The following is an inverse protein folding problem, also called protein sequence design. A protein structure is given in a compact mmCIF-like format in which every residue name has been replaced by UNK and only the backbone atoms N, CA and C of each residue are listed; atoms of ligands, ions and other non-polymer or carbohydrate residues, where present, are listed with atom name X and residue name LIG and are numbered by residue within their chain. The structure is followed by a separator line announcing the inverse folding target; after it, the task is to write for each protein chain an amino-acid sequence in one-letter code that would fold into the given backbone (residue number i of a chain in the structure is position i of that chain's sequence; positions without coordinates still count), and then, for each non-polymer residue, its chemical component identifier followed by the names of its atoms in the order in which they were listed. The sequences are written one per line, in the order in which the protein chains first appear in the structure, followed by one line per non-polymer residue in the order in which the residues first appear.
data_IF_893372524090
#
_entry.id   IF_893372524090
#
_cell.length_a   1.000
_cell.length_b   1.000
_cell.length_c   1.000
_cell.angle_alpha   90.00
_cell.angle_beta   90.00
_cell.angle_gamma   90.00
#
_symmetry.space_group_name_H-M   'P 1'
#
loop_
_entity.id
_entity.type
_entity.pdbx_description
1 polymer ?
#
# COMPACT_ATOMS: atom_id res chain seq x y z
N UNK A 1 -20.88 16.01 -11.32
CA UNK A 1 -19.56 16.96 -10.72
C UNK A 1 -19.43 15.72 -10.50
N UNK A 2 -18.65 14.58 -10.46
CA UNK A 2 -18.03 13.45 -9.95
C UNK A 2 -18.23 13.79 -8.32
N UNK A 3 -18.92 13.29 -7.65
CA UNK A 3 -18.93 12.84 -6.06
C UNK A 3 -17.43 12.60 -5.65
N UNK A 4 -16.65 13.52 -5.28
CA UNK A 4 -15.00 13.24 -4.94
C UNK A 4 -15.06 12.63 -3.13
N UNK A 5 -15.10 11.25 -3.09
CA UNK A 5 -14.95 10.81 -1.58
C UNK A 5 -14.67 11.56 -0.82
N UNK A 6 -13.20 12.93 -1.09
CA UNK A 6 -13.06 13.62 -0.23
C UNK A 6 -13.94 14.73 0.28
N UNK A 7 -15.02 14.86 0.11
CA UNK A 7 -16.18 15.85 0.72
C UNK A 7 -16.50 15.55 1.58
N UNK A 8 -16.99 14.29 2.50
CA UNK A 8 -16.88 13.33 3.34
C UNK A 8 -15.93 13.40 4.70
N UNK A 9 -14.99 14.24 4.42
CA UNK A 9 -13.77 13.95 5.47
C UNK A 9 -13.65 14.82 6.19
N UNK A 10 -13.97 14.94 7.71
CA UNK A 10 -13.74 15.47 8.57
C UNK A 10 -12.80 16.69 8.49
N UNK A 11 -11.84 16.50 8.14
CA UNK A 11 -10.81 17.32 7.52
C UNK A 11 -10.30 17.69 6.28
N UNK A 12 -9.85 19.21 5.71
CA UNK A 12 -9.54 19.57 5.01
C UNK A 12 -8.35 18.54 3.88
N UNK A 13 -8.53 18.14 2.92
CA UNK A 13 -7.92 17.45 1.89
C UNK A 13 -7.59 18.52 0.92
N UNK A 14 -6.68 18.68 0.55
CA UNK A 14 -5.67 19.36 -0.19
C UNK A 14 -5.65 18.21 -1.81
N UNK A 15 -5.58 19.15 -2.72
CA UNK A 15 -5.36 18.01 -3.58
C UNK A 15 -3.74 18.54 -4.38
N UNK A 16 -2.99 17.83 -5.02
CA UNK A 16 -1.48 18.40 -5.15
C UNK A 16 -1.58 16.93 -6.41
N UNK A 17 -0.38 17.47 -7.60
CA UNK A 17 0.23 16.78 -8.59
C UNK A 17 1.69 16.88 -8.40
N UNK A 18 2.23 15.68 -8.15
CA UNK A 18 3.40 15.53 -8.38
C UNK A 18 3.84 14.57 -9.20
N UNK A 19 4.82 15.40 -10.39
CA UNK A 19 5.52 14.63 -11.35
C UNK A 19 7.09 14.64 -11.24
N UNK A 20 6.96 13.30 -12.20
CA UNK A 20 8.67 12.54 -12.17
C UNK A 20 9.00 12.12 -13.91
N UNK A 21 9.74 12.10 -14.73
CA UNK A 21 9.92 11.23 -15.33
C UNK A 21 8.95 11.14 -16.17
N UNK A 22 7.98 12.15 -16.82
CA UNK A 22 7.20 12.14 -17.24
C UNK A 22 5.66 11.07 -16.86
N UNK A 23 5.18 10.88 -15.83
CA UNK A 23 4.35 10.33 -15.00
C UNK A 23 4.27 11.48 -13.88
N UNK A 24 2.49 11.51 -14.12
CA UNK A 24 2.24 12.46 -12.78
C UNK A 24 1.47 11.32 -11.76
N UNK A 25 1.89 11.98 -10.61
CA UNK A 25 1.08 11.44 -9.45
C UNK A 25 -0.40 12.46 -8.77
N UNK A 26 -1.62 11.87 -8.41
CA UNK A 26 -2.32 12.64 -7.61
C UNK A 26 -2.28 11.91 -6.58
N UNK A 27 -1.93 13.18 -5.54
CA UNK A 27 -1.47 13.40 -4.08
C UNK A 27 -2.89 13.94 -3.32
N UNK A 28 -3.28 13.61 -2.30
CA UNK A 28 -3.61 13.87 -1.72
C UNK A 28 -2.80 14.38 0.10
N UNK A 29 -3.34 15.61 0.38
CA UNK A 29 -2.58 15.81 1.70
C UNK A 29 -3.73 16.56 3.17
N UNK A 30 -3.24 16.71 4.31
CA UNK A 30 -4.15 16.81 5.15
C UNK A 30 -2.93 17.09 6.56
N UNK A 31 -3.60 18.07 7.48
CA UNK A 31 -2.67 18.52 8.43
C UNK A 31 -2.03 19.75 8.09
N UNK A 32 -1.29 20.00 9.46
CA UNK A 32 -0.30 21.46 9.53
C UNK A 32 0.84 21.36 7.99
N UNK A 33 1.41 22.51 7.39
CA UNK A 33 2.37 22.36 6.42
C UNK A 33 3.73 21.99 6.97
N UNK A 34 4.12 22.17 8.46
CA UNK A 34 4.83 22.44 8.96
C UNK A 34 5.17 20.95 9.56
N UNK A 35 4.42 20.57 9.78
CA UNK A 35 3.92 19.13 10.67
C UNK A 35 4.67 17.83 10.29
N UNK A 36 5.29 17.03 11.21
CA UNK A 36 6.08 16.01 10.39
C UNK A 36 5.43 15.09 9.17
N UNK A 37 6.49 15.28 8.52
CA UNK A 37 6.05 14.46 7.45
C UNK A 37 5.84 12.71 7.44
N UNK A 38 4.67 12.23 6.84
CA UNK A 38 3.92 10.96 6.87
C UNK A 38 3.34 10.74 5.51
N UNK A 39 4.28 9.90 4.99
CA UNK A 39 3.20 9.39 3.43
C UNK A 39 2.52 7.63 3.73
N UNK A 40 1.39 7.80 3.35
CA UNK A 40 0.01 6.69 3.38
C UNK A 40 0.72 6.13 2.06
N UNK A 41 0.82 4.66 1.65
CA UNK A 41 1.16 3.96 0.51
C UNK A 41 -0.05 2.95 0.48
N UNK A 42 -1.26 2.83 -0.04
CA UNK A 42 -2.20 2.23 -0.30
C UNK A 42 -1.76 0.84 -1.30
N UNK A 43 -2.30 -0.16 -1.03
CA UNK A 43 -2.17 -1.23 -1.52
C UNK A 43 -3.16 -1.63 -2.99
N UNK A 44 -3.34 -2.80 -3.58
CA UNK A 44 -4.48 -2.81 -4.45
C UNK A 44 -5.73 -3.92 -4.23
N UNK A 45 -6.93 -3.68 -4.36
CA UNK A 45 -6.84 -2.69 -5.68
C UNK A 45 -7.59 -1.16 -5.16
N UNK A 46 -6.59 -0.62 -3.84
CA UNK A 46 -6.82 0.48 -3.20
C UNK A 46 -6.58 1.64 -3.94
N UNK A 47 -6.99 2.91 -3.89
CA UNK A 47 -5.87 3.92 -3.81
C UNK A 47 -6.19 4.87 -2.33
N UNK A 48 -6.16 6.29 -2.02
CA UNK A 48 -5.45 7.21 -1.07
C UNK A 48 -7.41 7.00 -0.40
N UNK A 49 -7.78 6.28 -0.69
CA UNK A 49 -9.07 6.20 -0.03
C UNK A 49 -9.01 5.38 1.07
N UNK A 50 -8.54 4.29 0.89
CA UNK A 50 -8.15 3.26 1.61
C UNK A 50 -7.34 3.82 3.24
N UNK A 51 -7.04 4.99 3.14
CA UNK A 51 -6.56 5.79 4.20
C UNK A 51 -7.62 6.83 5.25
N UNK A 52 -8.85 6.85 4.41
CA UNK A 52 -10.05 7.62 5.07
C UNK A 52 -9.93 7.23 6.69
N UNK A 53 -9.51 6.31 7.27
CA UNK A 53 -9.92 6.59 8.78
C UNK A 53 -8.17 6.61 9.66
N UNK A 54 -7.56 6.59 8.81
CA UNK A 54 -6.34 7.00 9.21
C UNK A 54 -5.61 8.84 9.39
N UNK A 55 -6.10 9.03 7.89
CA UNK A 55 -6.07 10.67 7.49
C UNK A 55 -6.03 11.32 8.45
N UNK A 56 -7.79 11.68 9.15
CA UNK A 56 -8.11 12.52 10.32
C UNK A 56 -7.29 12.21 11.45
N UNK A 57 -7.45 11.26 11.78
CA UNK A 57 -6.56 10.88 13.56
C UNK A 57 -4.90 11.36 13.30
N UNK A 58 -4.56 10.79 12.20
CA UNK A 58 -3.06 11.53 12.10
C UNK A 58 -2.74 13.05 11.67
N UNK A 59 -3.84 13.67 11.05
CA UNK A 59 -3.77 15.17 10.36
C UNK A 59 -3.56 15.89 12.11
N UNK A 60 -5.17 15.32 12.95
CA UNK A 60 -5.27 15.51 13.71
C UNK A 60 -4.29 15.48 15.11
N UNK A 61 -3.10 14.64 15.22
CA UNK A 61 -2.20 14.56 15.80
C UNK A 61 -1.10 15.15 15.81
N UNK A 62 -1.09 16.43 14.35
CA UNK A 62 -0.35 17.56 14.37
C UNK A 62 0.67 17.20 12.83
N UNK A 63 0.67 15.75 12.17
CA UNK A 63 1.82 15.31 11.44
C UNK A 63 0.84 16.06 9.75
N UNK A 64 1.84 16.31 8.67
CA UNK A 64 1.30 16.49 7.88
C UNK A 64 1.58 15.75 7.37
N UNK A 65 0.36 14.39 6.51
CA UNK A 65 -0.23 13.64 6.12
C UNK A 65 -0.02 13.71 4.75
N UNK A 66 0.41 12.77 3.88
CA UNK A 66 0.82 13.24 1.98
C UNK A 66 0.14 11.47 1.52
N UNK A 67 -0.96 11.58 0.87
CA UNK A 67 -1.20 9.84 0.43
C UNK A 67 -1.55 10.47 -1.47
N UNK A 68 -0.22 9.61 -1.94
CA UNK A 68 -0.38 9.56 -3.51
C UNK A 68 -1.23 8.03 -4.29
N UNK A 69 -2.13 8.83 -4.91
CA UNK A 69 -2.74 7.52 -5.76
C UNK A 69 -1.14 7.24 -6.12
N UNK A 70 -0.37 6.28 -5.93
CA UNK A 70 0.56 4.93 -6.68
C UNK A 70 0.61 5.17 -8.02
N UNK A 71 1.07 5.22 -9.15
CA UNK A 71 1.51 5.06 -10.25
C UNK A 71 0.44 3.78 -10.63
N UNK A 72 -0.49 3.94 -11.86
CA UNK A 72 -1.30 3.01 -12.25
C UNK A 72 -2.71 2.75 -11.47
N UNK A 73 -2.96 3.60 -10.19
CA UNK A 73 -4.27 3.71 -9.65
C UNK A 73 -4.77 5.18 -9.52
N UNK A 74 -6.26 5.03 -10.09
CA UNK A 74 -7.46 6.19 -9.66
C UNK A 74 -6.92 7.50 -10.02
N UNK A 75 -6.53 8.91 -10.18
CA UNK A 75 -6.38 9.98 -10.92
C UNK A 75 -4.68 9.91 -11.47
N UNK A 76 -3.83 9.07 -10.89
CA UNK A 76 -2.38 9.23 -11.38
C UNK A 76 -2.16 8.43 -12.56
N UNK A 77 -1.00 8.71 -13.36
CA UNK A 77 -0.92 8.20 -14.57
C UNK A 77 -0.80 6.70 -14.73
N UNK A 78 -0.94 6.10 -15.64
CA UNK A 78 -1.20 4.46 -15.85
C UNK A 78 -0.07 4.65 -17.01
N UNK A 79 1.05 4.51 -16.92
CA UNK A 79 1.69 4.04 -18.44
C UNK A 79 1.66 2.14 -19.06
N UNK A 80 1.96 2.51 -20.16
CA UNK A 80 1.47 0.91 -20.71
C UNK A 80 2.37 -0.20 -20.13
N UNK A 81 3.46 0.33 -20.36
CA UNK A 81 4.94 -0.53 -20.19
C UNK A 81 5.14 -0.97 -18.62
N UNK A 82 5.03 -2.46 -18.54
CA UNK A 82 5.33 -3.29 -17.54
C UNK A 82 6.30 -2.93 -16.46
N UNK A 83 7.17 -2.31 -17.49
CA UNK A 83 8.66 -1.98 -16.69
C UNK A 83 8.99 -0.40 -15.82
N UNK A 84 7.33 -0.06 -16.43
CA UNK A 84 7.38 1.31 -15.40
C UNK A 84 7.07 1.11 -14.18
N UNK A 85 6.44 -0.31 -13.87
CA UNK A 85 6.17 -0.74 -12.60
C UNK A 85 6.78 -1.05 -11.73
N UNK A 86 8.62 -1.14 -11.92
CA UNK A 86 9.68 -1.90 -11.13
C UNK A 86 9.89 -1.17 -10.14
N UNK A 87 9.93 -2.15 -9.05
CA UNK A 87 10.11 -1.49 -7.31
C UNK A 87 10.97 -0.45 -7.71
N UNK A 88 11.94 0.05 -8.04
CA UNK A 88 12.82 0.96 -8.28
C UNK A 88 12.20 2.33 -8.57
N UNK A 89 11.45 2.06 -9.85
CA UNK A 89 10.57 3.22 -10.09
C UNK A 89 9.43 3.56 -9.36
N UNK A 90 8.74 2.71 -8.40
CA UNK A 90 7.60 2.88 -7.69
C UNK A 90 8.28 3.85 -6.08
N UNK A 91 9.81 3.42 -5.78
CA UNK A 91 10.59 4.53 -4.63
C UNK A 91 10.48 5.46 -5.17
N UNK A 92 11.18 6.03 -6.63
CA UNK A 92 11.23 7.03 -6.67
C UNK A 92 10.21 7.83 -6.97
N UNK A 93 9.34 6.97 -6.90
CA UNK A 93 7.73 8.08 -6.85
C UNK A 93 7.60 8.21 -5.21
N UNK A 94 7.73 7.19 -4.65
CA UNK A 94 7.76 7.82 -3.30
C UNK A 94 9.01 9.18 -2.73
N UNK A 95 9.81 9.26 -3.24
CA UNK A 95 11.18 9.62 -3.03
C UNK A 95 10.71 10.85 -3.51
N UNK A 96 10.09 11.42 -4.97
CA UNK A 96 9.58 12.53 -5.78
C UNK A 96 8.24 13.25 -4.19
N UNK A 97 7.57 12.24 -3.71
CA UNK A 97 6.46 12.58 -3.26
C UNK A 97 7.13 13.57 -1.95
N UNK A 98 7.85 12.75 -1.28
CA UNK A 98 9.19 13.08 -0.19
C UNK A 98 9.54 14.66 -0.68
N UNK A 99 10.31 14.98 -1.74
CA UNK A 99 10.46 16.04 -2.54
C UNK A 99 9.84 17.12 -2.55
N UNK A 100 8.85 17.02 -3.25
CA UNK A 100 7.14 17.53 -3.19
C UNK A 100 6.67 18.24 -1.90
N UNK A 101 6.88 17.59 -0.69
CA UNK A 101 6.61 18.37 0.32
C UNK A 101 7.91 18.98 1.15
N UNK A 102 8.36 19.43 0.22
CA UNK A 102 10.02 20.02 1.21
C UNK A 102 10.89 19.44 1.85
N UNK A 103 10.61 18.04 2.15
CA UNK A 103 11.38 17.41 3.24
C UNK A 103 12.30 16.39 2.77
N UNK A 104 13.46 16.05 3.17
CA UNK A 104 14.66 15.47 3.04
C UNK A 104 14.26 14.11 3.06
N UNK A 105 13.26 14.02 4.39
CA UNK A 105 13.39 12.19 4.33
C UNK A 105 11.19 12.52 5.22
N UNK A 106 11.33 11.27 5.59
CA UNK A 106 9.40 10.71 6.04
C UNK A 106 9.71 9.77 6.46
N UNK A 107 8.45 9.61 7.57
CA UNK A 107 7.91 8.28 8.11
C UNK A 107 6.79 7.85 6.66
N UNK A 108 6.99 6.37 6.45
CA UNK A 108 6.57 5.90 5.61
C UNK A 108 5.74 5.00 6.02
N UNK A 109 4.17 4.57 5.47
CA UNK A 109 3.39 3.76 6.62
C UNK A 109 2.83 3.13 4.97
N UNK A 110 2.94 1.55 4.88
CA UNK A 110 2.49 0.76 3.72
C UNK A 110 1.81 0.02 4.02
N UNK A 111 0.67 -0.10 2.90
CA UNK A 111 -0.41 -1.41 3.06
C UNK A 111 -0.27 -2.21 2.16
N UNK A 112 -0.06 -3.75 2.07
CA UNK A 112 -0.46 -4.39 0.56
C UNK A 112 1.09 -4.16 -0.35
N UNK A 113 0.58 -3.56 -1.59
CA UNK A 113 1.77 -3.38 -2.89
C UNK A 113 2.62 -2.11 -1.81
N UNK A 114 1.55 -1.12 -1.47
CA UNK A 114 2.41 0.30 -0.76
C UNK A 114 3.52 -0.26 0.09
N UNK A 115 3.35 -1.67 0.85
CA UNK A 115 4.22 -1.92 2.14
C UNK A 115 5.51 -2.78 1.63
N UNK A 116 5.31 -3.37 0.21
CA UNK A 116 6.53 -3.97 -0.32
C UNK A 116 7.43 -2.62 -1.18
N UNK A 117 6.63 -1.41 -1.38
CA UNK A 117 7.39 -0.33 -1.85
C UNK A 117 8.22 0.24 -0.85
N UNK A 118 7.74 0.66 1.03
CA UNK A 118 8.02 0.34 1.72
C UNK A 118 9.29 -0.05 2.14
N UNK A 119 9.06 -1.09 2.17
CA UNK A 119 10.32 -2.74 2.48
C UNK A 119 11.73 -2.10 1.61
N UNK A 120 11.20 -1.92 0.25
CA UNK A 120 12.05 -1.89 -0.79
C UNK A 120 12.79 -0.49 -0.50
N UNK A 121 12.14 0.65 -0.43
CA UNK A 121 12.71 2.12 0.25
C UNK A 121 13.64 2.08 1.52
N UNK A 122 13.03 1.10 2.15
CA UNK A 122 14.44 1.02 3.28
C UNK A 122 15.58 0.48 2.93
N UNK A 123 15.92 -0.60 1.96
CA UNK A 123 16.86 -1.25 1.62
C UNK A 123 17.80 -0.02 0.42
N UNK A 124 16.99 0.55 0.03
CA UNK A 124 17.46 1.30 -1.54
C UNK A 124 17.75 2.86 -0.88
N UNK A 125 17.27 3.04 -0.28
CA UNK A 125 17.30 4.55 0.32
C UNK A 125 16.83 5.18 1.58
N UNK A 126 17.78 4.30 2.79
CA UNK A 126 17.46 4.38 4.29
C UNK A 126 17.47 5.79 4.86
N UNK A 127 18.48 6.82 4.15
CA UNK A 127 18.15 8.43 4.39
C UNK A 127 17.25 9.07 4.32
N UNK A 128 15.97 8.20 3.34
CA UNK A 128 15.16 8.92 3.10
C UNK A 128 13.82 8.85 4.06
N UNK A 129 13.93 7.68 5.09
CA UNK A 129 12.88 7.05 5.88
C UNK A 129 13.35 7.82 7.37
N UNK A 130 12.64 8.22 8.27
CA UNK A 130 12.24 8.63 9.30
C UNK A 130 12.21 7.27 9.76
N UNK A 131 11.38 6.54 9.90
CA UNK A 131 10.67 5.19 10.83
C UNK A 131 9.58 4.76 8.98
N UNK A 132 9.68 3.06 9.10
CA UNK A 132 8.58 2.77 8.69
C UNK A 132 7.22 2.00 9.11
N UNK A 133 5.86 1.72 9.12
CA UNK A 133 4.80 1.13 9.41
C UNK A 133 4.77 0.02 7.88
N UNK A 134 4.76 -1.21 8.13
CA UNK A 134 3.96 -2.25 7.71
C UNK A 134 2.66 -2.74 7.63
N UNK A 135 1.74 -2.72 7.10
CA UNK A 135 0.80 -3.60 7.30
C UNK A 135 0.18 -4.74 6.68
N UNK A 136 0.16 -6.13 7.02
CA UNK A 136 -0.17 -7.14 6.57
C UNK A 136 1.15 -7.47 5.47
N UNK A 137 1.83 -7.13 5.69
CA UNK A 137 3.24 -7.42 3.90
C UNK A 137 4.51 -8.49 4.79
N UNK A 138 4.93 -9.31 4.49
CA UNK A 138 6.18 -9.75 5.34
C UNK A 138 7.33 -9.00 4.34
N UNK A 139 8.79 -8.89 4.61
CA UNK A 139 9.73 -8.75 4.26
C UNK A 139 9.82 -9.46 3.02
N UNK A 140 10.32 -9.20 1.71
CA UNK A 140 10.52 -9.57 0.37
C UNK A 140 11.03 -10.89 0.66
N UNK A 141 12.17 -10.93 1.79
CA UNK A 141 13.01 -12.18 1.79
C UNK A 141 12.48 -13.42 2.33
N UNK A 142 11.75 -12.76 3.68
CA UNK A 142 10.51 -14.13 4.32
C UNK A 142 9.72 -14.66 3.26
N UNK A 143 9.39 -13.64 2.66
CA UNK A 143 7.86 -14.04 1.29
C UNK A 143 8.63 -15.16 0.59
N UNK A 144 9.43 -14.95 -0.17
CA UNK A 144 10.41 -15.54 -0.91
C UNK A 144 10.50 -17.00 -0.17
N UNK A 145 11.43 -16.97 1.10
CA UNK A 145 11.62 -18.60 1.54
C UNK A 145 10.46 -18.63 1.93
N UNK A 146 9.33 -18.28 2.22
CA UNK A 146 7.86 -18.75 2.51
C UNK A 146 6.97 -19.35 1.50
N UNK A 147 7.51 -18.65 0.27
CA UNK A 147 6.87 -19.64 -1.29
C UNK A 147 7.65 -20.78 -1.63
N UNK A 148 8.77 -21.02 -0.72
CA UNK A 148 9.29 -22.25 -1.09
C UNK A 148 9.37 -23.22 -0.32
N UNK A 149 8.65 -22.89 1.43
CA UNK A 149 8.86 -23.74 2.28
C UNK A 149 7.33 -23.99 2.47
N UNK A 150 6.38 -23.28 2.08
CA UNK A 150 4.81 -23.38 2.18
C UNK A 150 3.89 -23.65 1.43
N UNK A 151 3.78 -24.78 1.42
CA UNK A 151 2.91 -25.64 0.51
C UNK A 151 1.20 -24.59 0.04
N UNK A 152 0.77 -24.00 1.47
CA UNK A 152 -0.54 -23.11 2.26
C UNK A 152 0.04 -22.14 1.23
N UNK A 153 0.92 -21.42 1.54
CA UNK A 153 0.98 -19.61 1.32
C UNK A 153 1.53 -20.11 -0.15
N UNK A 154 2.17 -21.05 -1.21
CA UNK A 154 2.02 -21.35 -2.35
C UNK A 154 0.77 -20.93 -3.11
N UNK A 155 0.18 -21.78 -2.21
CA UNK A 155 -1.60 -21.98 -2.69
C UNK A 155 -1.91 -20.61 -3.25
N UNK A 156 -2.33 -19.81 -1.74
CA UNK A 156 -2.62 -18.48 -1.41
C UNK A 156 -2.23 -17.69 -2.39
N UNK A 157 -0.78 -17.91 -2.94
CA UNK A 157 -0.19 -16.70 -3.70
C UNK A 157 -0.41 -17.02 -5.30
N UNK A 158 -1.35 -18.21 -5.80
CA UNK A 158 -1.22 -18.64 -6.98
C UNK A 158 -2.10 -17.34 -8.17
N UNK A 159 -3.00 -16.49 -7.47
CA UNK A 159 -4.08 -15.58 -7.97
C UNK A 159 -2.94 -14.32 -9.07
N UNK A 160 -1.44 -14.28 -7.88
CA UNK A 160 -0.09 -13.76 -8.84
C UNK A 160 0.08 -14.02 -9.87
N UNK A 161 0.20 -15.48 -10.22
CA UNK A 161 0.31 -16.43 -11.69
C UNK A 161 -0.80 -15.76 -12.68
N UNK A 162 -1.89 -15.70 -12.19
CA UNK A 162 -3.07 -15.79 -13.49
C UNK A 162 -3.27 -14.28 -13.38
N UNK A 163 -2.33 -13.01 -12.98
CA UNK A 163 -2.27 -11.65 -13.52
C UNK A 163 -1.21 -11.50 -14.23
N UNK A 164 -0.76 -12.36 -14.29
CA UNK A 164 0.70 -12.65 -15.65
C UNK A 164 0.53 -12.85 -17.08
N UNK A 165 -1.03 -13.67 -16.86
CA UNK A 165 -1.58 -13.72 -18.22
C UNK A 165 -2.37 -11.97 -18.35
N UNK A 166 -2.21 -11.44 -20.14
CA UNK A 166 -2.42 -10.65 -20.58
C UNK A 166 -4.00 -10.48 -20.74
N UNK A 167 -4.85 -9.53 -20.62
CA UNK A 167 -5.76 -9.22 -20.93
C UNK A 167 -7.18 -9.83 -20.34
N UNK A 168 -6.62 -11.31 -20.09
CA UNK A 168 -7.92 -11.81 -19.08
C UNK A 168 -8.09 -11.72 -17.37
N UNK A 169 -7.25 -11.42 -16.93
CA UNK A 169 -7.68 -10.68 -15.57
C UNK A 169 -8.13 -9.30 -15.53
N UNK A 170 -7.65 -8.30 -16.57
CA UNK A 170 -8.72 -7.11 -16.75
C UNK A 170 -10.01 -7.57 -17.47
N UNK A 171 -9.99 -8.82 -18.30
CA UNK A 171 -11.51 -8.42 -18.44
C UNK A 171 -12.22 -9.01 -17.35
N UNK A 172 -11.81 -10.15 -16.78
CA UNK A 172 -12.80 -10.92 -15.62
C UNK A 172 -12.97 -9.57 -14.60
N UNK A 173 -11.98 -9.38 -13.92
CA UNK A 173 -12.27 -8.44 -12.83
C UNK A 173 -12.87 -7.05 -13.42
N UNK A 174 -12.60 -6.22 -14.84
CA UNK A 174 -12.96 -5.25 -15.17
C UNK A 174 -14.69 -5.60 -15.43
N UNK A 175 -15.36 -6.94 -15.69
CA UNK A 175 -16.77 -7.15 -15.67
C UNK A 175 -17.95 -6.00 -15.05
N UNK A 176 -18.57 -5.80 -15.54
CA UNK A 176 -19.87 -5.73 -14.91
C UNK A 176 -19.13 -4.53 -13.24
N UNK A 177 -18.73 -3.21 -13.84
CA UNK A 177 -18.01 -2.33 -13.26
C UNK A 177 -17.77 -2.55 -12.29
N UNK A 178 -16.57 -3.52 -12.36
CA UNK A 178 -15.75 -4.21 -10.99
C UNK A 178 -16.09 -4.92 -10.22
N UNK A 179 -17.01 -5.92 -10.97
CA UNK A 179 -17.73 -6.94 -9.91
C UNK A 179 -16.85 -7.42 -9.56
N UNK A 180 -16.41 -8.01 -10.20
CA UNK A 180 -14.98 -9.20 -9.45
C UNK A 180 -14.06 -8.38 -8.09
N UNK A 181 -13.64 -7.40 -8.41
CA UNK A 181 -12.81 -6.81 -7.60
C UNK A 181 -13.40 -6.27 -6.13
N UNK A 182 -14.73 -6.00 -6.44
CA UNK A 182 -15.77 -5.61 -5.04
C UNK A 182 -15.57 -7.19 -4.59
N UNK A 183 -15.91 -8.28 -5.36
CA UNK A 183 -16.40 -9.36 -4.66
C UNK A 183 -15.06 -9.32 -4.13
N UNK A 184 -14.11 -9.73 -4.69
CA UNK A 184 -12.80 -10.11 -4.07
C UNK A 184 -12.29 -9.24 -2.19
N UNK A 185 -12.79 -8.23 -2.24
CA UNK A 185 -12.34 -6.88 -1.26
C UNK A 185 -13.30 -7.42 -0.16
N UNK A 186 -14.83 -7.85 -0.83
CA UNK A 186 -15.86 -8.43 0.24
C UNK A 186 -15.58 -10.24 1.25
N UNK A 187 -14.92 -10.17 0.28
CA UNK A 187 -14.88 -11.83 0.59
C UNK A 187 -13.24 -11.67 1.60
N UNK A 188 -12.41 -11.48 1.34
CA UNK A 188 -11.39 -11.06 1.88
C UNK A 188 -11.25 -10.35 3.15
N UNK A 189 -12.14 -9.15 3.43
CA UNK A 189 -12.53 -8.98 4.49
C UNK A 189 -13.61 -9.45 5.33
N UNK A 190 -13.74 -8.73 6.91
CA UNK A 190 -14.86 -9.24 7.99
C UNK A 190 -16.17 -8.47 6.20
N UNK A 191 -17.21 -8.81 7.02
CA UNK A 191 -18.53 -8.47 6.32
C UNK A 191 -18.81 -6.91 6.81
N UNK A 192 -18.11 -5.89 7.45
CA UNK A 192 -18.35 -4.68 7.56
C UNK A 192 -17.64 -3.75 7.09
N UNK A 193 -16.15 -4.06 6.98
CA UNK A 193 -15.01 -3.78 6.37
C UNK A 193 -15.34 -3.10 5.01
N UNK A 194 -15.90 -3.35 4.36
CA UNK A 194 -16.28 -2.26 3.25
C UNK A 194 -17.98 -2.10 3.44
N UNK A 195 -18.18 -0.68 3.19
CA UNK A 195 -19.38 -0.32 3.08
C UNK A 195 -19.75 -0.08 1.74
N UNK A 196 -21.25 -0.47 0.94
CA UNK A 196 -21.35 0.14 -0.34
C UNK A 196 -20.91 1.28 -0.81
N UNK A 197 -21.09 2.28 -0.35
CA UNK A 197 -20.43 3.84 -0.52
C UNK A 197 -18.48 3.54 -0.69
N UNK A 198 -18.14 2.94 0.13
CA UNK A 198 -16.77 2.54 0.06
C UNK A 198 -16.89 1.60 -1.52
N UNK A 199 -17.68 1.07 -1.84
CA UNK A 199 -17.04 -0.24 -2.79
C UNK A 199 -17.55 0.99 -4.32
N UNK A 200 -18.29 2.31 -4.07
CA UNK A 200 -18.77 2.95 -5.13
C UNK A 200 -17.60 3.86 -5.78
N UNK A 201 -17.04 4.02 -4.29
CA UNK A 201 -15.74 4.84 -4.18
C UNK A 201 -14.82 4.26 -5.36
N UNK A 202 -14.45 2.76 -4.92
CA UNK A 202 -13.32 1.92 -5.75
C UNK A 202 -13.86 2.00 -6.90
N UNK A 203 -15.25 1.51 -7.28
CA UNK A 203 -15.19 1.30 -8.81
C UNK A 203 -15.13 2.40 -9.63
N UNK A 204 -15.58 3.66 -9.05
CA UNK A 204 -15.78 4.65 -9.78
C UNK A 204 -13.90 5.26 -10.02
N UNK A 205 -12.72 4.74 -9.05
CA UNK A 205 -11.30 4.78 -9.20
C UNK A 205 -11.32 3.67 -10.45
N UNK A 206 -11.44 2.41 -10.55
CA UNK A 206 -11.50 1.43 -11.23
C UNK A 206 -11.58 1.53 -12.22
N UNK A 207 -13.23 2.03 -12.76
CA UNK A 207 -13.40 2.57 -14.21
C UNK A 207 -12.35 3.35 -15.32
N UNK A 208 -11.52 4.18 -14.57
CA UNK A 208 -10.58 5.11 -15.09
C UNK A 208 -10.05 4.59 -15.63
N UNK A 209 -9.95 4.80 -17.36
CA UNK A 209 -9.05 4.04 -18.78
C UNK A 209 -7.48 3.59 -18.11
N UNK A 210 -7.12 2.71 -18.23
CA UNK A 210 -6.21 2.05 -17.70
C UNK A 210 -5.62 1.37 -16.75
N UNK A 211 -7.08 1.58 -15.84
CA UNK A 211 -6.24 1.68 -14.31
C UNK A 211 -6.20 -0.21 -14.00
N UNK A 212 -7.34 -0.90 -14.46
CA UNK A 212 -6.66 -2.17 -14.05
C UNK A 212 -5.48 -2.72 -14.60
N UNK A 213 -5.53 -2.35 -15.93
CA UNK A 213 -3.88 -2.93 -16.46
C UNK A 213 -2.82 -2.22 -15.86
N UNK A 214 -2.52 -1.04 -15.27
CA UNK A 214 -1.78 -0.21 -14.27
C UNK A 214 -1.90 -0.98 -13.09
N UNK A 215 -2.78 -1.43 -12.23
CA UNK A 215 -2.85 -2.15 -11.34
C UNK A 215 -2.09 -3.51 -11.45
N UNK A 216 -2.46 -4.25 -12.26
CA UNK A 216 -1.91 -5.60 -12.47
C UNK A 216 -0.39 -5.57 -12.79
N UNK A 217 0.04 -4.43 -13.47
CA UNK A 217 1.31 -4.36 -13.84
C UNK A 217 2.34 -4.22 -12.93
N UNK A 218 1.76 -4.06 -11.68
CA UNK A 218 3.04 -4.33 -10.48
C UNK A 218 3.01 -5.86 -10.34
N UNK A 219 1.91 -6.77 -10.35
CA UNK A 219 2.07 -8.18 -10.32
C UNK A 219 3.27 -8.62 -11.66
N UNK A 220 2.95 -8.13 -12.80
CA UNK A 220 4.22 -8.41 -13.80
C UNK A 220 5.30 -7.51 -13.95
N UNK A 221 5.30 -6.92 -13.27
CA UNK A 221 7.19 -6.26 -13.06
C UNK A 221 7.63 -7.12 -12.09
N UNK A 222 7.00 -7.39 -10.77
CA UNK A 222 7.14 -8.04 -9.16
C UNK A 222 7.66 -9.84 -10.18
N UNK A 223 6.71 -9.77 -11.07
CA UNK A 223 7.22 -11.38 -11.34
C UNK A 223 8.52 -11.73 -12.25
N UNK A 224 8.66 -10.43 -13.14
CA UNK A 224 9.55 -10.17 -13.76
C UNK A 224 10.58 -10.18 -13.28
N UNK A 225 11.09 -9.64 -11.98
CA UNK A 225 11.99 -8.74 -11.01
C UNK A 225 11.99 -10.30 -10.20
N UNK A 226 11.34 -10.93 -9.64
CA UNK A 226 12.01 -12.27 -8.94
C UNK A 226 12.55 -13.40 -9.58
N UNK A 227 12.27 -13.10 -11.15
CA UNK A 227 13.42 -14.14 -11.97
C UNK A 227 14.37 -13.39 -11.88
N UNK A 228 14.89 -12.04 -11.43
CA UNK A 228 16.26 -11.70 -11.89
C UNK A 228 16.74 -11.21 -10.94
N UNK A 229 16.20 -10.65 -9.69
CA UNK A 229 16.64 -10.40 -8.12
C UNK A 229 16.86 -11.74 -6.81
N UNK A 230 17.69 -11.40 -6.29
CA UNK A 230 17.09 -11.76 -4.85
C UNK A 230 17.25 -11.01 -4.04
N UNK A 231 16.06 -11.15 -2.92
CA UNK A 231 15.44 -10.21 -2.23
C UNK A 231 16.92 -9.78 -1.00
N UNK A 232 16.93 -8.44 -0.48
CA UNK A 232 18.12 -8.29 0.26
C UNK A 232 18.27 -9.15 1.82
N UNK A 233 19.20 -9.39 1.97
CA UNK A 233 19.18 -10.11 3.74
C UNK A 233 19.80 -9.45 4.54
N UNK A 234 20.31 -8.19 4.38
CA UNK A 234 20.77 -7.67 5.27
C UNK A 234 19.56 -6.88 6.06
N UNK A 235 19.42 -6.38 7.35
CA UNK A 235 18.66 -5.61 8.26
C UNK A 235 18.51 -4.55 7.53
N UNK A 236 17.07 -4.61 8.09
CA UNK A 236 16.58 -2.81 7.99
C UNK A 236 16.84 -1.90 8.87
N UNK A 237 18.07 -0.83 8.87
CA UNK A 237 17.83 -0.31 9.89
C UNK A 237 17.09 0.71 10.36
N UNK A 238 15.84 1.17 9.79
CA UNK A 238 15.28 2.15 9.81
C UNK A 238 14.59 1.25 11.10
N UNK A 239 13.47 2.30 12.28
CA UNK A 239 12.90 1.63 13.18
C UNK A 239 11.40 1.42 12.40
N UNK A 240 11.74 -0.34 12.68
CA UNK A 240 10.20 -0.50 12.03
C UNK A 240 9.05 -1.17 12.38
N UNK A 241 7.76 -1.11 12.83
CA UNK A 241 6.36 -1.66 12.76
C UNK A 241 5.92 -1.96 11.83
N UNK A 242 5.43 -4.00 12.29
CA UNK A 242 5.15 -4.96 11.64
C UNK A 242 3.74 -4.81 12.57
N UNK A 243 2.42 -4.13 12.10
CA UNK A 243 1.31 -4.53 11.98
C UNK A 243 0.65 -5.71 11.20
N UNK A 244 -0.37 -6.89 11.94
CA UNK A 244 -0.36 -7.84 11.19
C UNK A 244 -1.94 -8.33 11.66
N UNK A 245 -2.91 -8.66 10.76
CA UNK A 245 -4.19 -9.11 11.05
C UNK A 245 -4.29 -10.59 10.86
N UNK A 246 -4.19 -10.88 11.76
CA UNK A 246 -4.27 -12.49 12.43
C UNK A 246 -4.66 -13.78 10.91
N UNK A 247 -6.17 -12.99 10.83
CA UNK A 247 -7.14 -13.87 9.59
C UNK A 247 -7.06 -12.77 8.07
N UNK A 248 -6.04 -12.89 7.88
CA UNK A 248 -5.31 -12.71 6.34
C UNK A 248 -5.26 -13.72 5.97
N UNK A 249 -6.28 -14.18 4.54
CA UNK A 249 -6.29 -15.63 3.80
C UNK A 249 -5.41 -14.92 2.63
N UNK A 250 -4.81 -14.07 2.48
CA UNK A 250 -3.71 -13.73 1.45
C UNK A 250 -2.33 -13.98 1.98
N UNK A 251 -2.17 -13.62 3.03
CA UNK A 251 -0.41 -13.27 3.40
C UNK A 251 -1.01 -14.12 5.21
N UNK A 252 0.13 -15.77 5.10
CA UNK A 252 -0.07 -15.79 6.62
C UNK A 252 0.91 -15.64 7.70
N UNK A 253 -0.24 -15.29 9.05
CA UNK A 253 0.74 -14.22 10.13
C UNK A 253 2.13 -14.97 10.35
N UNK A 254 2.19 -16.63 9.51
CA UNK A 254 3.92 -16.77 10.51
C UNK A 254 4.65 -16.54 9.66
N UNK A 255 4.67 -15.17 8.45
CA UNK A 255 5.93 -14.37 8.45
C UNK A 255 5.79 -13.13 8.80
N UNK A 256 4.89 -12.94 10.08
CA UNK A 256 5.01 -11.45 10.72
C UNK A 256 6.24 -11.60 11.87
N UNK A 257 6.19 -12.29 12.68
CA UNK A 257 7.49 -12.51 13.59
C UNK A 257 8.96 -12.70 12.58
N UNK A 258 9.22 -13.27 11.30
CA UNK A 258 10.48 -13.50 10.79
C UNK A 258 10.42 -12.08 10.11
N UNK A 259 9.27 -11.00 9.56
CA UNK A 259 9.90 -10.06 8.68
C UNK A 259 9.90 -8.92 10.02
N UNK A 260 9.79 -9.35 11.17
CA UNK A 260 10.09 -7.44 12.60
C UNK A 260 11.67 -8.17 12.54
N UNK A 261 11.95 -10.01 12.59
CA UNK A 261 13.27 -9.83 12.42
C UNK A 261 14.52 -9.84 11.87
N UNK A 262 13.84 -9.16 10.48
CA UNK A 262 14.81 -8.83 9.54
C UNK A 262 14.95 -7.27 9.70
N UNK A 263 14.62 -6.44 10.96
CA UNK A 263 15.14 -5.19 11.07
C UNK A 263 15.63 -5.16 12.48
N UNK A 264 16.78 -4.09 12.12
CA UNK A 264 17.72 -3.93 13.93
C UNK A 264 16.72 -3.38 15.02
N UNK A 265 15.80 -2.12 14.76
CA UNK A 265 14.77 -1.66 15.78
C UNK A 265 13.36 -2.31 14.83
N UNK A 266 12.61 -3.56 15.20
CA UNK A 266 11.68 -4.02 14.81
C UNK A 266 10.45 -4.43 15.94
N UNK A 267 9.37 -4.21 15.67
CA UNK A 267 8.25 -4.08 16.66
C UNK A 267 7.16 -4.98 15.36
N UNK A 268 6.69 -5.85 16.07
CA UNK A 268 5.16 -6.34 15.66
C UNK A 268 4.09 -6.22 16.60
N UNK A 269 3.29 -5.95 15.79
CA UNK A 269 1.78 -6.33 16.77
C UNK A 269 0.83 -6.95 15.66
N UNK A 270 0.20 -8.38 16.29
CA UNK A 270 -1.31 -9.02 15.94
C UNK A 270 -2.26 -8.55 16.59
N UNK A 271 -3.25 -8.55 15.48
CA UNK A 271 -4.48 -7.97 15.62
C UNK A 271 -5.19 -9.62 15.42
N UNK A 272 -5.79 -10.31 16.25
CA UNK A 272 -6.53 -11.60 16.11
C UNK A 272 -7.79 -11.45 15.23
N UNK A 273 -8.09 -10.64 15.22
CA UNK A 273 -10.02 -10.61 14.45
C UNK A 273 -9.62 -9.70 13.24
N UNK A 274 -8.91 -9.12 12.75
CA UNK A 274 -8.12 -8.15 11.55
C UNK A 274 -7.77 -9.05 10.71
N UNK A 275 -8.40 -8.86 9.37
CA UNK A 275 -7.88 -9.84 8.00
C UNK A 275 -7.13 -9.13 7.70
N UNK A 276 -6.61 -9.12 6.37
CA UNK A 276 -5.80 -8.75 5.11
C UNK A 276 -6.02 -6.87 5.49
N UNK A 277 -7.28 -6.77 5.41
CA UNK A 277 -7.88 -5.39 5.27
C UNK A 277 -7.51 -4.60 7.10
N UNK A 278 -6.74 -4.67 8.21
CA UNK A 278 -6.12 -4.46 9.37
C UNK A 278 -6.70 -2.94 9.59
N UNK A 279 -6.17 -1.86 8.52
CA UNK A 279 -6.55 -0.52 8.68
C UNK A 279 -8.03 -0.10 8.55
N UNK A 280 -8.84 -0.80 7.92
CA UNK A 280 -10.26 -1.07 7.79
C UNK A 280 -10.64 -1.54 9.35
N UNK A 281 -10.26 -2.54 9.23
CA UNK A 281 -10.90 -3.37 10.40
C UNK A 281 -10.55 -3.13 11.66
N UNK A 282 -10.20 -2.54 12.03
CA UNK A 282 -9.63 -2.36 13.16
C UNK A 282 -9.16 -0.76 13.26
N UNK A 283 -9.57 0.43 13.16
CA UNK A 283 -8.49 1.80 12.75
C UNK A 283 -8.67 2.12 13.91
N UNK A 284 -8.84 2.07 14.89
CA UNK A 284 -8.68 2.64 16.40
C UNK A 284 -7.33 2.23 17.04
N UNK A 285 -7.07 0.75 16.72
CA UNK A 285 -5.61 0.22 17.06
C UNK A 285 -5.08 0.30 16.50
N UNK A 286 -4.89 0.63 14.93
CA UNK A 286 -4.17 1.04 13.93
C UNK A 286 -3.42 1.88 14.06
N UNK A 287 -4.75 3.26 14.25
CA UNK A 287 -3.91 4.64 14.42
C UNK A 287 -3.18 4.71 16.08
N UNK A 288 -3.66 4.19 17.09
CA UNK A 288 -3.35 4.35 18.14
C UNK A 288 -1.56 3.60 17.52
N UNK A 289 -1.33 2.68 17.03
CA UNK A 289 -0.23 1.91 16.82
C UNK A 289 0.53 2.59 15.96
N UNK A 290 0.40 3.01 15.11
CA UNK A 290 0.78 4.04 14.90
C UNK A 290 1.21 5.43 15.16
N UNK A 291 0.14 5.87 15.72
CA UNK A 291 0.99 7.27 16.32
C UNK A 291 1.99 7.08 17.49
N UNK A 292 2.37 5.92 18.19
CA UNK A 292 2.86 5.32 18.92
C UNK A 292 4.27 5.42 18.42
N UNK A 293 4.12 5.11 17.28
CA UNK A 293 5.45 4.11 16.66
C UNK A 293 6.10 5.55 15.75
N UNK A 294 5.32 6.45 15.45
CA UNK A 294 5.66 7.88 14.48
C UNK A 294 6.12 8.76 15.87
N UNK A 295 6.14 8.96 17.05
CA UNK A 295 6.39 9.66 18.31
C UNK A 295 7.25 9.47 19.14
N UNK A 296 7.94 7.87 18.84
CA UNK A 296 8.98 7.39 19.41
C UNK A 296 10.11 7.71 18.62
#
# INVERSE_FOLDING_TARGET
MEDDPANHFSVSLERHWVGREGVRLHVRAAGPEDGPLVVLLHGFPEFWYGWRRQIPALAAAGYRVVVPDQRGYNRSDAPRAVAAYDLDRLVDDVCAVIDAAGRARASVVGHDWGAMVGWHLAHAHPERLRRLAVLNVPHPRVFRDTLRTSPTQLLRSTYALFFQVPGLPEWLLGRNDGQGLATMLRWSGRPDTFADADLAAYRRAWRRPGRLRGMLNWYRAAGRRALRRIPPSDPVDVPTLVVWGAQDVALGRQMAAPSAAMCADGRLRIIDDATHWVQHDAPATVNRLLLGHLEA
#
